data_IF_894448239566
#
_entry.id   IF_894448239566
#
_cell.length_a   1.000
_cell.length_b   1.000
_cell.length_c   1.000
_cell.angle_alpha   90.00
_cell.angle_beta   90.00
_cell.angle_gamma   90.00
#
_symmetry.space_group_name_H-M   'P 1'
#
loop_
_entity.id
_entity.type
_entity.pdbx_description
1 polymer ?
#
# COMPACT_ATOMS: atom_id res chain seq x y z
N UNK A 1 12.11 -9.19 -4.49
CA UNK A 1 10.77 -8.99 -5.16
C UNK A 1 10.53 -7.60 -5.72
N UNK A 2 10.15 -7.42 -6.67
CA UNK A 2 9.89 -5.94 -7.29
C UNK A 2 8.55 -5.55 -7.06
N UNK A 3 8.60 -4.43 -6.44
CA UNK A 3 7.57 -3.64 -5.97
C UNK A 3 6.74 -2.33 -6.73
N UNK A 4 5.88 -1.93 -6.85
CA UNK A 4 5.76 -0.78 -7.95
C UNK A 4 6.26 0.46 -6.76
N UNK A 5 6.30 1.52 -7.50
CA UNK A 5 5.91 2.91 -6.74
C UNK A 5 5.01 3.07 -5.72
N UNK A 6 4.02 2.58 -5.98
CA UNK A 6 2.72 3.01 -5.53
C UNK A 6 2.59 1.99 -4.24
N UNK A 7 3.33 0.62 -4.50
CA UNK A 7 3.26 0.08 -3.51
C UNK A 7 4.39 -0.18 -2.65
N UNK A 8 5.44 0.81 -3.10
CA UNK A 8 6.58 1.13 -2.04
C UNK A 8 6.11 2.20 -1.39
N UNK A 9 4.93 3.29 -1.76
CA UNK A 9 4.40 3.94 -0.95
C UNK A 9 3.36 3.76 0.01
N UNK A 10 2.97 2.73 -0.22
CA UNK A 10 1.89 2.21 0.46
C UNK A 10 2.18 1.80 1.41
N UNK A 11 2.95 0.51 1.29
CA UNK A 11 4.18 0.22 2.63
C UNK A 11 4.56 1.43 3.30
N UNK A 12 5.46 2.38 2.85
CA UNK A 12 6.00 3.22 3.46
C UNK A 12 4.80 3.93 4.45
N UNK A 13 3.67 4.56 3.55
CA UNK A 13 2.47 5.01 5.16
C UNK A 13 2.39 4.38 5.61
N UNK A 14 2.26 3.10 5.50
CA UNK A 14 1.76 1.88 6.22
C UNK A 14 2.78 1.80 7.58
N UNK A 15 3.76 2.19 7.57
CA UNK A 15 5.26 2.13 8.42
C UNK A 15 4.90 3.42 9.26
N UNK A 16 5.00 4.23 8.30
CA UNK A 16 5.09 5.76 9.49
C UNK A 16 4.01 5.94 10.26
N UNK A 17 2.23 5.86 9.69
CA UNK A 17 1.36 5.92 10.67
C UNK A 17 1.19 4.79 11.69
N UNK A 18 1.78 3.40 11.18
CA UNK A 18 1.55 2.75 12.09
C UNK A 18 -0.21 2.45 11.75
N UNK A 19 -0.52 0.82 12.53
CA UNK A 19 -1.92 0.20 13.16
C UNK A 19 -2.96 -0.12 11.55
N UNK A 20 -4.29 0.42 11.84
CA UNK A 20 -4.83 0.26 10.56
C UNK A 20 -4.94 1.69 9.88
N UNK A 21 -4.92 1.25 8.43
CA UNK A 21 -5.10 2.94 7.53
C UNK A 21 -6.25 3.01 6.10
N UNK A 22 -7.18 3.96 7.03
CA UNK A 22 -8.35 4.38 5.62
C UNK A 22 -7.73 4.09 4.34
N UNK A 23 -8.28 3.51 3.33
CA UNK A 23 -8.36 3.82 1.81
C UNK A 23 -8.10 5.02 1.39
N UNK A 24 -8.69 6.01 1.94
CA UNK A 24 -9.05 7.07 1.98
C UNK A 24 -7.73 8.53 1.66
N UNK A 25 -6.82 8.01 2.48
CA UNK A 25 -5.17 8.41 2.83
C UNK A 25 -4.80 8.33 1.96
N UNK A 26 -5.14 7.03 0.99
CA UNK A 26 -3.89 7.06 0.09
C UNK A 26 -4.47 7.28 -1.55
N UNK A 27 -5.83 8.20 -1.53
CA UNK A 27 -6.04 8.99 -2.52
C UNK A 27 -5.01 9.96 -2.42
N UNK A 28 -4.54 10.70 -1.75
CA UNK A 28 -3.53 11.81 -1.59
C UNK A 28 -2.27 11.38 -2.54
N UNK A 29 -1.95 9.95 -3.14
CA UNK A 29 -0.72 9.99 -3.65
C UNK A 29 -1.61 10.41 -4.97
N UNK A 30 -2.42 10.31 -5.47
CA UNK A 30 -3.02 10.37 -6.93
C UNK A 30 -3.51 11.96 -7.15
N UNK A 31 -3.24 13.02 -6.16
CA UNK A 31 -3.63 14.22 -6.70
C UNK A 31 -2.99 15.32 -7.25
N UNK A 32 -1.15 14.71 -7.32
CA UNK A 32 -0.77 15.23 -8.68
C UNK A 32 -0.49 14.61 -9.89
N UNK A 33 -1.25 13.34 -9.93
CA UNK A 33 -1.62 12.59 -11.20
C UNK A 33 -2.81 12.63 -12.10
N UNK A 34 -3.09 13.18 -12.97
CA UNK A 34 -4.16 12.54 -13.99
C UNK A 34 -4.62 11.42 -14.24
N UNK A 35 -4.71 10.56 -13.63
CA UNK A 35 -5.09 9.01 -13.74
C UNK A 35 -6.79 8.87 -13.93
N UNK A 36 -6.65 8.09 -15.21
CA UNK A 36 -8.60 8.03 -15.77
C UNK A 36 -9.07 6.88 -14.10
N UNK A 37 -8.40 6.60 -13.68
CA UNK A 37 -8.76 5.53 -12.77
C UNK A 37 -8.34 5.22 -11.59
N UNK A 38 -7.65 6.30 -10.40
CA UNK A 38 -6.91 5.80 -9.31
C UNK A 38 -7.72 4.81 -8.74
N UNK A 39 -9.02 4.51 -8.65
CA UNK A 39 -9.03 3.89 -7.70
C UNK A 39 -9.29 2.19 -7.49
N UNK A 40 -9.35 1.79 -9.09
CA UNK A 40 -9.38 0.36 -9.79
C UNK A 40 -7.38 0.14 -9.66
N UNK A 41 -6.36 1.18 -9.46
CA UNK A 41 -5.17 0.80 -9.69
C UNK A 41 -4.73 0.92 -7.87
N UNK A 42 -5.62 1.64 -7.62
CA UNK A 42 -5.10 1.34 -5.95
C UNK A 42 -5.89 0.10 -4.78
N UNK A 43 -6.77 -0.27 -5.52
CA UNK A 43 -7.38 -1.89 -5.52
C UNK A 43 -6.65 -2.90 -5.90
N UNK A 44 -5.92 -2.77 -6.79
CA UNK A 44 -5.43 -4.00 -7.38
C UNK A 44 -3.87 -3.92 -7.14
N UNK A 45 -3.27 -2.74 -6.39
CA UNK A 45 -2.11 -2.80 -5.94
C UNK A 45 -2.24 -3.30 -4.13
N UNK A 46 -3.37 -2.90 -3.36
CA UNK A 46 -4.00 -3.77 -2.31
C UNK A 46 -3.66 -5.36 -2.78
N UNK A 47 -4.59 -5.47 -3.16
CA UNK A 47 -5.32 -7.13 -3.54
C UNK A 47 -3.61 -7.59 -3.58
N UNK A 48 -2.48 -6.95 -4.99
CA UNK A 48 -1.13 -7.87 -4.71
C UNK A 48 -0.45 -7.64 -3.52
N UNK A 49 -0.35 -6.52 -2.50
CA UNK A 49 0.19 -7.18 -1.43
C UNK A 49 -0.10 -7.22 -0.24
N UNK A 50 -1.58 -7.69 -0.59
CA UNK A 50 -2.03 -9.02 0.64
C UNK A 50 -2.03 -10.32 0.08
N UNK A 51 -1.82 -10.69 -1.43
CA UNK A 51 -1.14 -11.96 -1.68
C UNK A 51 -0.18 -12.28 -1.72
N UNK A 52 0.39 -11.46 -1.56
CA UNK A 52 2.30 -11.29 -0.98
C UNK A 52 2.33 -11.53 0.29
N UNK A 53 1.46 -11.08 1.13
CA UNK A 53 1.89 -11.40 2.70
C UNK A 53 1.84 -10.11 3.63
N UNK A 54 2.28 -8.95 2.75
CA UNK A 54 3.18 -7.86 3.38
C UNK A 54 1.48 -7.00 3.99
N UNK A 55 0.13 -7.19 3.29
CA UNK A 55 -0.76 -6.26 3.85
C UNK A 55 -1.67 -7.46 4.69
N UNK A 56 -2.69 -6.83 5.61
CA UNK A 56 -3.86 -7.48 6.11
C UNK A 56 -4.99 -6.49 5.37
N UNK A 57 -5.31 -6.79 4.84
CA UNK A 57 -7.10 -6.04 4.44
C UNK A 57 -8.02 -6.15 5.27
N UNK A 58 -8.97 -5.07 5.51
CA UNK A 58 -10.10 -4.87 6.19
C UNK A 58 -11.44 -4.09 5.22
N UNK A 59 -12.44 -4.89 5.29
CA UNK A 59 -13.44 -4.24 4.76
C UNK A 59 -14.60 -5.33 4.31
N UNK A 60 -15.55 -4.98 3.47
CA UNK A 60 -16.72 -5.58 3.39
C UNK A 60 -16.80 -6.87 1.98
N UNK A 61 -16.89 -7.77 2.21
CA UNK A 61 -17.04 -9.11 1.22
C UNK A 61 -18.43 -9.11 0.62
N UNK A 62 -18.65 -8.84 -0.39
CA UNK A 62 -19.90 -9.12 -1.17
C UNK A 62 -20.18 -10.45 -1.72
N UNK A 63 -21.05 -10.78 -2.39
CA UNK A 63 -20.97 -11.87 -3.35
C UNK A 63 -20.36 -11.82 -4.86
N UNK A 64 -20.40 -10.72 -5.23
CA UNK A 64 -19.48 -10.07 -6.34
C UNK A 64 -17.97 -9.90 -6.08
N UNK A 65 -17.34 -9.34 -4.99
CA UNK A 65 -16.06 -8.75 -5.15
C UNK A 65 -15.98 -8.52 -3.50
N UNK A 66 -14.51 -8.15 -3.31
CA UNK A 66 -14.17 -8.19 -1.66
C UNK A 66 -13.94 -5.87 -1.81
N UNK A 67 -14.52 -5.51 -0.91
CA UNK A 67 -14.10 -3.47 -0.76
C UNK A 67 -13.61 -3.81 0.47
N UNK A 68 -12.22 -3.86 -0.21
CA UNK A 68 -10.86 -3.06 0.64
C UNK A 68 -10.92 -1.50 1.22
N UNK A 69 -11.43 -1.79 2.42
CA UNK A 69 -11.50 -0.24 3.29
C UNK A 69 -10.53 0.43 4.10
N UNK A 70 -9.66 -0.41 4.58
CA UNK A 70 -8.37 -0.37 5.38
C UNK A 70 -7.65 -0.94 5.32
N UNK A 71 -6.41 -1.04 5.12
CA UNK A 71 -4.99 -2.03 5.04
C UNK A 71 -4.21 -1.85 6.77
N UNK A 72 -3.48 -2.76 7.24
CA UNK A 72 -2.26 -2.81 8.27
C UNK A 72 -1.11 -3.52 7.31
N UNK A 73 -0.04 -3.07 7.73
CA UNK A 73 1.10 -4.53 7.95
C UNK A 73 0.80 -5.77 8.60
N UNK A 74 1.38 -6.35 7.95
CA UNK A 74 1.49 -7.70 8.80
C UNK A 74 3.25 -7.75 9.16
N UNK A 75 3.52 -8.92 9.89
CA UNK A 75 4.98 -8.72 10.64
C UNK A 75 6.05 -8.99 9.04
N UNK A 76 6.03 -9.56 8.10
CA UNK A 76 6.51 -9.25 7.10
C UNK A 76 6.70 -8.02 6.25
N UNK A 77 5.03 -7.67 6.11
CA UNK A 77 5.03 -6.52 5.81
C UNK A 77 5.65 -5.58 6.62
N UNK A 78 5.86 -5.15 7.35
CA UNK A 78 7.05 -4.70 8.91
C UNK A 78 8.31 -4.39 8.21
N UNK A 79 8.76 -5.69 8.06
CA UNK A 79 10.44 -6.43 7.23
C UNK A 79 10.57 -5.37 5.56
N UNK A 80 9.37 -5.43 5.11
CA UNK A 80 9.46 -5.29 3.88
C UNK A 80 9.26 -3.48 3.35
N UNK A 81 8.48 -3.06 4.39
CA UNK A 81 8.54 -1.56 4.51
C UNK A 81 9.79 -0.75 5.32
N UNK A 82 10.63 -1.46 6.09
CA UNK A 82 11.77 -0.84 6.30
C UNK A 82 12.71 -0.77 5.30
N UNK A 83 12.77 -2.35 4.57
CA UNK A 83 13.82 -1.93 3.48
C UNK A 83 13.71 -1.52 2.39
N UNK A 84 12.09 -0.74 2.06
CA UNK A 84 11.79 0.25 1.16
C UNK A 84 12.15 2.02 1.50
N UNK A 85 12.10 1.91 3.20
CA UNK A 85 12.46 3.10 3.54
C UNK A 85 13.95 3.25 3.42
N UNK A 86 14.83 2.20 3.79
CA UNK A 86 16.25 2.23 3.53
C UNK A 86 17.11 2.17 2.24
N UNK A 87 16.30 1.34 1.18
CA UNK A 87 16.45 1.95 0.23
C UNK A 87 16.10 3.36 -0.59
N UNK A 88 15.53 3.76 -0.03
CA UNK A 88 15.02 5.38 -0.63
C UNK A 88 16.24 6.26 0.54
N UNK A 89 16.59 6.14 1.41
CA UNK A 89 18.10 6.46 2.16
C UNK A 89 19.11 6.17 1.50
N UNK A 90 19.61 5.31 0.90
CA UNK A 90 20.85 5.31 0.33
C UNK A 90 21.21 5.73 -1.04
N UNK A 91 19.66 5.74 -1.65
CA UNK A 91 19.44 6.44 -2.83
C UNK A 91 19.92 8.21 -2.90
N UNK A 92 19.53 8.49 -1.37
CA UNK A 92 19.86 9.78 -1.57
C UNK A 92 21.43 10.09 -0.80
N UNK A 93 21.85 9.23 -0.33
CA UNK A 93 23.41 9.70 0.55
C UNK A 93 24.25 8.93 -0.62
N UNK A 94 24.12 9.29 -1.83
CA UNK A 94 24.45 8.68 -3.30
C UNK A 94 24.36 10.21 -4.32
#
# INVERSE_FOLDING_TARGET
>A
MRLSVLQRYILKQCFIMGGKIERALFCFYFDRKKLKNPQQVLTQSFESLIDKGLLRGYGRRTPQKWFIESVSLTPDGKKAAWKVIEDQQMKLLK
#
